data_IF_361170318535
#
_entry.id   IF_361170318535
#
_cell.length_a   1.000
_cell.length_b   1.000
_cell.length_c   1.000
_cell.angle_alpha   90.00
_cell.angle_beta   90.00
_cell.angle_gamma   90.00
#
_symmetry.space_group_name_H-M   'P 1'
#
loop_
_entity.id
_entity.type
_entity.pdbx_description
1 polymer ?
#
# COMPACT_ATOMS: atom_id res chain seq x y z
N UNK A 1 -18.20 -10.24 -25.95
CA UNK A 1 -17.32 -10.01 -25.12
C UNK A 1 -17.78 -9.53 -24.00
N UNK A 2 -17.59 -10.82 -22.97
CA UNK A 2 -18.13 -10.62 -21.73
C UNK A 2 -16.93 -10.43 -20.58
N UNK A 3 -17.10 -9.03 -20.26
CA UNK A 3 -15.79 -8.65 -18.92
C UNK A 3 -15.83 -9.61 -18.02
N UNK A 4 -14.88 -10.29 -17.86
CA UNK A 4 -15.01 -11.05 -16.69
C UNK A 4 -14.26 -10.19 -16.06
N UNK A 5 -15.37 -9.69 -14.97
CA UNK A 5 -15.10 -8.87 -13.77
C UNK A 5 -14.31 -9.83 -13.13
N UNK A 6 -13.04 -9.62 -12.82
CA UNK A 6 -11.90 -10.27 -12.37
C UNK A 6 -12.53 -10.06 -10.53
N UNK A 7 -12.85 -11.19 -10.04
CA UNK A 7 -13.01 -11.06 -8.16
C UNK A 7 -11.63 -10.30 -7.74
N UNK A 8 -12.04 -9.61 -6.89
CA UNK A 8 -10.52 -8.94 -6.07
C UNK A 8 -9.59 -9.79 -5.82
N UNK A 9 -8.37 -10.01 -6.55
CA UNK A 9 -7.48 -11.13 -6.17
C UNK A 9 -7.00 -10.75 -4.97
N UNK A 10 -7.18 -10.21 -3.91
CA UNK A 10 -6.61 -9.75 -2.85
C UNK A 10 -8.05 -9.22 -1.82
N UNK A 11 -7.94 -10.66 -0.55
CA UNK A 11 -8.80 -10.07 0.57
C UNK A 11 -8.39 -9.51 1.47
N UNK A 12 -8.38 -8.04 2.13
CA UNK A 12 -8.11 -7.77 3.22
C UNK A 12 -7.94 -7.47 4.66
N UNK A 13 -8.05 -7.97 5.73
CA UNK A 13 -8.51 -8.18 6.54
C UNK A 13 -7.91 -7.02 8.09
N UNK A 14 -8.31 -6.52 8.17
CA UNK A 14 -7.44 -5.00 9.56
C UNK A 14 -7.53 -4.98 10.47
N UNK A 15 -6.95 -5.04 11.44
CA UNK A 15 -6.97 -4.89 12.92
C UNK A 15 -6.45 -3.96 13.55
N UNK A 16 -6.98 -2.56 13.74
CA UNK A 16 -6.69 -1.15 14.46
C UNK A 16 -5.74 -0.65 13.03
N UNK A 17 -4.13 -0.80 13.81
CA UNK A 17 -3.23 -0.34 12.38
C UNK A 17 -2.71 -1.41 11.70
N UNK A 18 -3.08 -2.54 11.84
CA UNK A 18 -2.53 -3.48 10.95
C UNK A 18 -3.17 -4.31 9.85
N UNK A 19 -2.42 -4.96 9.44
CA UNK A 19 -3.18 -5.89 8.31
C UNK A 19 -3.13 -7.12 7.52
N UNK A 20 -3.44 -8.18 6.95
CA UNK A 20 -2.72 -9.31 6.51
C UNK A 20 -3.94 -9.14 5.35
N UNK A 21 -3.04 -9.11 3.98
CA UNK A 21 -3.19 -9.23 2.71
C UNK A 21 -3.48 -10.85 2.23
N UNK A 22 -4.66 -11.40 1.93
CA UNK A 22 -4.19 -12.38 0.98
C UNK A 22 -4.30 -12.68 -0.51
N UNK A 23 -3.32 -13.22 -0.70
CA UNK A 23 -3.72 -12.34 -2.71
C UNK A 23 -3.94 -13.94 -2.86
N UNK A 24 -5.15 -14.22 -3.46
CA UNK A 24 -6.00 -15.37 -4.23
C UNK A 24 -4.93 -16.18 -5.74
N UNK A 25 -4.34 -15.16 -6.01
CA UNK A 25 -3.68 -15.50 -7.79
C UNK A 25 -2.32 -16.26 -7.10
N UNK A 26 -1.75 -15.82 -6.18
CA UNK A 26 -0.05 -16.41 -5.73
C UNK A 26 -0.20 -17.48 -4.75
N UNK A 27 -1.48 -17.17 -3.58
CA UNK A 27 -2.38 -18.07 -2.60
C UNK A 27 -0.90 -17.31 -1.79
N UNK A 28 -0.70 -16.20 -1.66
CA UNK A 28 0.55 -15.34 -0.44
C UNK A 28 -0.04 -14.38 0.63
N UNK A 29 0.21 -14.55 1.63
CA UNK A 29 -0.64 -13.93 2.72
C UNK A 29 1.03 -12.91 3.39
N UNK A 30 0.21 -11.79 2.90
CA UNK A 30 1.17 -10.60 3.53
C UNK A 30 0.51 -10.02 4.33
N UNK A 31 1.36 -9.73 5.69
CA UNK A 31 1.54 -8.59 7.10
C UNK A 31 2.00 -7.51 6.42
N UNK A 32 0.76 -6.47 6.64
CA UNK A 32 0.94 -4.93 6.90
C UNK A 32 1.24 -4.37 7.70
N UNK A 33 1.98 -3.83 8.13
CA UNK A 33 2.72 -2.95 9.45
C UNK A 33 1.75 -1.68 9.48
N UNK A 34 1.95 -0.98 10.75
CA UNK A 34 1.13 0.32 10.50
C UNK A 34 1.59 1.21 9.53
N UNK A 35 2.90 1.09 9.50
CA UNK A 35 3.48 2.12 8.11
C UNK A 35 3.21 1.67 6.86
N UNK A 36 2.96 0.15 6.47
CA UNK A 36 2.58 0.02 5.25
C UNK A 36 1.51 -0.35 4.83
N UNK A 37 0.64 -0.73 5.66
CA UNK A 37 -1.07 -0.29 5.61
C UNK A 37 -1.27 0.88 5.34
N UNK A 38 -1.13 1.67 6.20
CA UNK A 38 -1.57 3.39 5.98
C UNK A 38 -1.05 3.60 4.39
N UNK A 39 0.37 3.18 3.83
CA UNK A 39 0.85 3.66 2.72
C UNK A 39 -0.02 2.70 1.65
N UNK A 40 -0.54 1.86 1.94
CA UNK A 40 -0.98 0.89 0.92
C UNK A 40 -2.60 1.30 0.75
N UNK A 41 -2.98 2.30 2.00
CA UNK A 41 -4.31 3.10 2.17
C UNK A 41 -4.10 4.42 0.54
N UNK A 42 -2.77 5.15 1.53
CA UNK A 42 -3.11 6.09 0.43
C UNK A 42 -2.87 5.65 -1.14
N UNK A 43 -2.14 4.86 -1.08
CA UNK A 43 -1.79 4.60 -2.64
C UNK A 43 -3.44 4.32 -3.53
N UNK A 44 -3.65 3.07 -3.12
CA UNK A 44 -5.10 3.18 -3.26
C UNK A 44 -6.28 4.09 -3.48
N UNK A 45 -6.69 4.83 -2.45
CA UNK A 45 -7.42 6.36 -2.11
C UNK A 45 -7.00 7.19 -3.09
N UNK A 46 -5.57 7.34 -3.61
CA UNK A 46 -5.13 8.61 -4.33
C UNK A 46 -4.05 7.78 -5.19
N UNK A 47 -4.25 7.25 -6.44
CA UNK A 47 -3.32 6.57 -7.03
C UNK A 47 -2.33 7.35 -8.09
N UNK A 48 -2.90 8.60 -8.50
CA UNK A 48 -1.78 9.65 -9.10
C UNK A 48 -1.24 10.26 -8.25
N UNK A 49 -0.54 9.83 -6.55
CA UNK A 49 0.17 10.70 -5.68
C UNK A 49 1.30 10.07 -6.39
N UNK A 50 2.77 11.46 -6.33
CA UNK A 50 3.82 10.91 -6.21
C UNK A 50 4.73 10.73 -4.89
N UNK A 51 5.71 9.99 -5.24
CA UNK A 51 6.54 9.73 -4.14
C UNK A 51 6.71 10.90 -3.03
N UNK A 52 6.62 12.08 -3.37
CA UNK A 52 6.61 12.86 -2.42
C UNK A 52 5.50 13.65 -1.32
N UNK A 53 4.16 13.32 -2.80
CA UNK A 53 3.17 13.63 -2.50
C UNK A 53 2.74 12.35 -0.47
N UNK A 54 2.92 11.35 -1.75
CA UNK A 54 2.77 10.02 -0.48
C UNK A 54 3.98 10.00 0.62
N UNK A 55 4.86 10.61 0.54
CA UNK A 55 5.76 10.51 2.23
C UNK A 55 4.83 11.93 2.88
N UNK A 56 4.25 12.84 1.83
CA UNK A 56 3.51 14.33 3.08
C UNK A 56 2.56 13.55 3.38
N UNK A 57 1.86 12.54 2.99
CA UNK A 57 0.32 12.46 3.17
C UNK A 57 0.49 11.52 4.45
N UNK A 58 1.76 10.27 4.47
CA UNK A 58 2.20 9.33 5.08
C UNK A 58 2.46 10.27 6.72
N UNK A 59 3.64 10.78 6.67
CA UNK A 59 3.74 12.03 7.34
C UNK A 59 2.49 12.63 8.53
N UNK A 60 1.48 13.02 7.12
CA UNK A 60 0.46 13.62 8.08
C UNK A 60 -0.30 12.50 8.70
N UNK A 61 -0.30 11.42 8.33
CA UNK A 61 -0.91 10.39 8.94
C UNK A 61 -0.67 9.90 10.37
N UNK A 62 0.44 9.74 10.42
CA UNK A 62 1.22 9.62 11.93
C UNK A 62 1.47 11.02 12.72
N UNK A 63 1.31 12.05 12.69
CA UNK A 63 1.41 13.70 12.92
C UNK A 63 3.39 13.38 12.99
N UNK A 64 3.66 13.01 11.91
CA UNK A 64 4.95 13.73 12.10
C UNK A 64 5.57 14.40 11.09
N UNK A 65 6.88 14.59 11.62
CA UNK A 65 7.29 15.71 10.22
C UNK A 65 7.58 14.74 8.34
N UNK A 66 7.41 15.33 7.50
CA UNK A 66 7.88 14.74 6.46
C UNK A 66 9.73 15.15 6.33
N UNK A 67 10.36 13.78 6.61
CA UNK A 67 11.98 13.63 6.74
C UNK A 67 12.31 13.41 5.85
N UNK A 68 13.78 13.56 5.22
CA UNK A 68 13.89 12.45 4.07
C UNK A 68 14.03 11.54 4.23
N UNK A 69 14.51 10.80 5.44
CA UNK A 69 14.59 9.44 6.11
C UNK A 69 12.86 9.03 6.08
N UNK A 70 11.97 9.54 6.06
CA UNK A 70 10.53 8.86 6.38
C UNK A 70 10.21 8.82 4.51
N UNK A 71 10.72 10.03 3.59
CA UNK A 71 11.08 9.89 2.54
C UNK A 71 11.43 8.41 1.44
N UNK A 72 12.74 7.97 1.89
CA UNK A 72 13.39 6.79 1.55
C UNK A 72 12.83 5.44 1.86
N UNK A 73 12.11 5.57 3.55
CA UNK A 73 11.34 4.54 3.84
C UNK A 73 9.78 4.25 2.80
N UNK A 74 9.42 5.36 2.84
CA UNK A 74 7.98 5.86 2.22
C UNK A 74 8.24 4.94 0.45
N UNK A 75 9.43 5.66 -0.21
CA UNK A 75 9.69 4.78 -1.51
C UNK A 75 10.30 3.30 -1.59
N UNK A 76 10.73 3.06 -0.46
CA UNK A 76 11.05 1.67 -0.47
C UNK A 76 10.26 0.81 -0.24
N UNK A 77 9.33 1.23 0.79
CA UNK A 77 8.05 0.68 0.96
C UNK A 77 6.83 0.57 -0.29
N UNK A 78 6.80 1.57 -1.16
CA UNK A 78 6.25 1.57 -1.97
C UNK A 78 6.65 0.47 -3.37
N UNK A 79 7.85 0.54 -3.23
CA UNK A 79 8.23 -0.32 -4.32
C UNK A 79 8.31 -1.63 -4.04
N UNK A 80 8.48 -2.20 -2.49
CA UNK A 80 8.24 -3.63 -1.89
C UNK A 80 6.75 -4.14 -2.42
N UNK A 81 5.83 -3.15 -1.88
CA UNK A 81 4.12 -3.43 -2.32
C UNK A 81 4.24 -3.56 -3.83
N UNK A 82 4.50 -3.15 -4.61
CA UNK A 82 4.76 -3.56 -5.92
C UNK A 82 5.63 -4.34 -6.41
N UNK A 83 6.21 -4.81 -6.35
CA UNK A 83 7.33 -6.15 -5.88
C UNK A 83 6.56 -7.21 -5.48
N UNK A 84 5.46 -7.27 -4.42
CA UNK A 84 4.62 -8.18 -4.14
C UNK A 84 3.18 -8.37 -4.64
N UNK A 85 3.06 -7.24 -5.69
CA UNK A 85 1.77 -7.04 -6.39
C UNK A 85 0.80 -6.80 -5.98
N UNK A 86 1.10 -6.78 -4.67
CA UNK A 86 -0.17 -5.55 -3.69
C UNK A 86 -0.54 -4.17 -4.34
N UNK A 87 0.61 -3.49 -5.01
CA UNK A 87 -0.10 -2.44 -5.79
C UNK A 87 -0.13 -2.68 -7.44
N UNK A 88 -1.28 -2.11 -7.76
CA UNK A 88 -0.77 -2.30 -9.77
C UNK A 88 -0.15 -1.38 -10.19
N UNK A 89 0.80 -2.08 -10.92
CA UNK A 89 1.89 -1.26 -12.07
C UNK A 89 0.88 -0.10 -13.06
N UNK A 90 1.09 0.99 -12.41
CA UNK A 90 1.03 2.29 -13.27
C UNK A 90 1.23 1.97 -14.85
#
# INVERSE_FOLDING_TARGET
>A
MAHVSSLPSRLLKIWGDEAVVYDAASGDTHYLKPLTLALYQICRDHPEYTSTELASALAAHFDMTATPQLRELTEDAFHSLHKIGLLESA
#
